data_IF_569509403978
#
_entry.id   IF_569509403978
#
_cell.length_a   1.000
_cell.length_b   1.000
_cell.length_c   1.000
_cell.angle_alpha   90.00
_cell.angle_beta   90.00
_cell.angle_gamma   90.00
#
_symmetry.space_group_name_H-M   'P 1'
#
loop_
_entity.id
_entity.type
_entity.pdbx_description
1 polymer ?
#
# COMPACT_ATOMS: atom_id res chain seq x y z
N UNK A 1 -13.01 -13.91 -3.93
CA UNK A 1 -14.36 -13.14 -3.94
C UNK A 1 -15.68 -14.08 -2.90
N UNK A 2 -15.45 -15.27 -2.81
CA UNK A 2 -16.58 -15.99 -1.56
C UNK A 2 -16.22 -15.56 -0.15
N UNK A 3 -14.80 -15.30 0.18
CA UNK A 3 -14.42 -14.91 1.66
C UNK A 3 -15.22 -13.36 1.67
N UNK A 4 -15.15 -12.74 0.90
CA UNK A 4 -15.45 -10.96 1.13
C UNK A 4 -17.30 -11.19 1.33
N UNK A 5 -17.47 -11.77 0.48
CA UNK A 5 -19.43 -12.15 0.73
C UNK A 5 -19.49 -12.61 2.02
N UNK A 6 -18.72 -13.75 2.96
CA UNK A 6 -18.74 -14.22 3.61
C UNK A 6 -19.19 -13.48 4.81
N UNK A 7 -17.87 -12.19 5.11
CA UNK A 7 -17.57 -11.38 5.97
C UNK A 7 -18.79 -9.77 5.77
N UNK A 8 -19.16 -9.63 4.73
CA UNK A 8 -19.85 -8.86 4.64
C UNK A 8 -21.57 -9.35 5.23
N UNK A 9 -21.95 -10.39 4.95
CA UNK A 9 -23.43 -11.30 5.36
C UNK A 9 -24.00 -11.23 3.86
N UNK A 10 -24.85 -12.21 4.00
CA UNK A 10 -25.43 -12.50 2.31
C UNK A 10 -26.95 -11.76 2.27
N UNK A 11 -27.73 -11.25 3.68
CA UNK A 11 -28.98 -10.24 3.94
C UNK A 11 -28.94 -9.00 4.00
N UNK A 12 -27.53 -8.91 5.06
CA UNK A 12 -27.20 -7.50 5.68
C UNK A 12 -25.68 -7.66 6.35
N UNK A 13 -24.84 -6.76 6.09
CA UNK A 13 -23.48 -6.78 6.58
C UNK A 13 -23.57 -6.99 8.09
N UNK A 14 -22.35 -7.80 8.49
CA UNK A 14 -22.45 -7.46 10.29
C UNK A 14 -21.96 -6.41 10.53
N UNK A 15 -21.58 -5.56 9.45
CA UNK A 15 -21.09 -4.25 10.35
C UNK A 15 -21.34 -3.57 9.42
N UNK A 16 -22.25 -2.70 8.99
CA UNK A 16 -22.70 -1.56 8.05
C UNK A 16 -22.03 -0.54 7.81
N UNK A 17 -21.29 -0.54 8.48
CA UNK A 17 -20.18 1.12 8.68
C UNK A 17 -19.05 0.37 7.79
N UNK A 18 -18.56 0.85 6.93
CA UNK A 18 -17.28 0.32 6.22
C UNK A 18 -15.97 1.31 6.49
N UNK A 19 -15.03 0.83 5.61
CA UNK A 19 -13.79 2.15 6.64
C UNK A 19 -12.65 1.01 7.08
N UNK A 20 -11.59 0.42 6.50
CA UNK A 20 -10.41 -0.06 7.25
C UNK A 20 -9.60 0.84 7.67
N UNK A 21 -9.40 1.69 7.53
CA UNK A 21 -7.95 2.59 7.51
C UNK A 21 -8.68 4.06 8.69
N UNK A 22 -7.76 4.29 9.32
CA UNK A 22 -8.38 5.44 10.18
C UNK A 22 -7.15 6.40 10.64
N UNK A 23 -7.11 7.63 11.40
CA UNK A 23 -6.58 8.42 11.99
C UNK A 23 -7.11 9.78 12.43
N UNK A 24 -6.86 9.69 13.75
CA UNK A 24 -7.81 10.43 14.86
C UNK A 24 -7.02 10.21 16.23
N UNK A 25 -7.58 10.93 17.43
CA UNK A 25 -7.60 10.61 18.44
C UNK A 25 -8.23 10.20 19.45
N UNK A 26 -7.59 9.35 20.34
CA UNK A 26 -8.26 8.62 21.49
C UNK A 26 -8.95 9.01 22.64
N UNK A 27 -10.42 8.97 22.14
CA UNK A 27 -11.21 10.13 23.16
C UNK A 27 -11.82 9.19 24.41
N UNK A 28 -11.43 7.67 24.68
CA UNK A 28 -11.73 6.85 26.04
C UNK A 28 -10.58 5.70 25.46
N UNK A 29 -10.35 5.33 26.44
CA UNK A 29 -9.56 3.53 26.67
C UNK A 29 -10.31 2.60 27.18
N UNK A 30 -10.17 1.61 27.14
CA UNK A 30 -11.14 0.22 28.20
C UNK A 30 -9.90 -0.05 29.26
N UNK A 31 -10.52 -0.85 29.86
CA UNK A 31 -9.88 -0.86 31.47
C UNK A 31 -8.32 -1.59 31.34
N UNK A 32 -8.60 -2.75 30.26
CA UNK A 32 -7.15 -3.53 29.82
C UNK A 32 -6.45 -2.70 28.94
N UNK A 33 -6.35 -1.76 28.39
CA UNK A 33 -5.39 -0.72 27.35
C UNK A 33 -4.44 -0.44 28.44
N UNK A 34 -2.85 -0.71 27.63
CA UNK A 34 -2.03 -0.09 28.52
C UNK A 34 -1.12 0.83 27.89
N UNK A 35 -1.57 0.96 26.48
CA UNK A 35 -0.15 1.71 25.56
C UNK A 35 -0.52 3.06 25.19
N UNK A 36 -2.08 3.49 24.80
CA UNK A 36 -2.62 4.68 25.25
C UNK A 36 -3.62 5.16 25.83
N UNK A 37 -3.76 6.65 25.80
CA UNK A 37 -4.45 7.67 26.71
C UNK A 37 -5.18 8.48 25.85
N UNK A 38 -6.47 8.61 26.67
CA UNK A 38 -7.18 10.02 26.18
C UNK A 38 -6.23 10.75 25.78
N UNK A 39 -6.35 11.46 24.66
CA UNK A 39 -5.61 12.50 23.49
C UNK A 39 -4.51 11.94 23.57
N UNK A 40 -4.37 10.95 22.68
CA UNK A 40 -2.95 10.46 22.35
C UNK A 40 -4.13 10.59 20.38
N UNK A 41 -2.68 11.05 19.87
CA UNK A 41 -3.13 10.83 18.13
C UNK A 41 -2.70 9.39 17.73
N UNK A 42 -3.19 8.74 16.96
CA UNK A 42 -3.42 7.60 16.33
C UNK A 42 -3.58 7.25 15.17
N UNK A 43 -2.88 6.47 14.17
CA UNK A 43 -3.78 5.65 13.01
C UNK A 43 -3.46 4.12 13.18
N UNK A 44 -4.34 3.73 12.10
CA UNK A 44 -4.46 2.39 12.34
C UNK A 44 -4.92 1.73 10.99
N UNK A 45 -4.82 0.38 10.57
CA UNK A 45 -5.60 0.01 9.66
C UNK A 45 -6.13 -1.67 10.16
N UNK A 46 -7.44 -2.16 10.15
CA UNK A 46 -7.87 -2.92 10.41
C UNK A 46 -8.91 -3.41 9.34
N UNK A 47 -8.29 -4.70 8.90
CA UNK A 47 -8.65 -5.20 7.55
C UNK A 47 -10.04 -6.56 7.84
N UNK A 48 -9.86 -6.68 8.91
CA UNK A 48 -10.59 -7.65 9.68
C UNK A 48 -11.48 -7.09 10.30
N UNK A 49 -11.78 -5.88 10.56
CA UNK A 49 -13.14 -5.24 11.20
C UNK A 49 -13.49 -3.89 10.50
N UNK A 50 -14.73 -3.67 9.70
CA UNK A 50 -14.72 -2.46 9.37
C UNK A 50 -14.94 -1.42 10.77
N UNK A 51 -15.53 -0.36 9.92
CA UNK A 51 -16.44 0.76 11.09
C UNK A 51 -15.51 2.07 11.27
N UNK A 52 -14.53 2.22 10.09
CA UNK A 52 -13.34 3.44 10.11
C UNK A 52 -14.50 4.81 9.49
N UNK A 53 -15.37 4.71 8.63
CA UNK A 53 -16.56 5.94 7.87
C UNK A 53 -17.13 5.84 8.92
N UNK A 54 -16.82 6.80 10.38
CA UNK A 54 -17.46 7.20 11.45
C UNK A 54 -17.03 8.21 12.06
N UNK A 55 -17.55 8.83 12.85
CA UNK A 55 -17.07 9.95 13.95
C UNK A 55 -16.45 9.36 14.73
N UNK A 56 -16.52 8.14 15.52
CA UNK A 56 -16.33 7.53 16.33
C UNK A 56 -15.68 5.64 16.11
N UNK A 57 -15.12 5.25 16.29
CA UNK A 57 -14.56 3.91 16.13
C UNK A 57 -14.24 3.05 17.45
N UNK A 58 -14.36 1.67 17.91
CA UNK A 58 -13.54 0.94 19.11
C UNK A 58 -12.83 -0.07 18.47
N UNK A 59 -11.69 -0.17 18.09
CA UNK A 59 -10.60 -1.06 17.66
C UNK A 59 -9.33 -1.57 19.07
N UNK A 60 -9.24 -2.47 18.32
CA UNK A 60 -8.24 -3.14 19.83
C UNK A 60 -6.96 -2.60 19.86
N UNK A 61 -6.10 -2.10 20.76
CA UNK A 61 -4.79 -1.63 21.11
C UNK A 61 -3.94 -2.23 19.93
N UNK A 62 -3.86 -3.03 18.97
CA UNK A 62 -2.69 -4.28 18.72
C UNK A 62 -2.88 -3.93 17.31
N UNK A 63 -3.82 -3.00 16.76
CA UNK A 63 -3.87 -2.63 15.51
C UNK A 63 -3.61 -1.07 15.30
N UNK A 64 -3.60 -0.40 16.40
CA UNK A 64 -3.21 0.84 16.47
C UNK A 64 -2.18 1.40 16.65
N UNK A 65 -1.49 2.44 16.18
CA UNK A 65 -0.26 2.93 16.49
C UNK A 65 -0.36 4.04 16.88
N UNK A 66 0.65 5.17 17.54
CA UNK A 66 0.89 6.68 17.41
C UNK A 66 1.07 7.02 16.57
N UNK A 67 0.34 8.54 15.72
CA UNK A 67 1.06 9.21 15.14
C UNK A 67 1.94 9.58 14.95
N UNK A 68 2.89 10.03 13.92
CA UNK A 68 3.96 10.92 14.17
C UNK A 68 3.54 11.74 13.92
N UNK A 69 3.91 12.84 14.72
CA UNK A 69 3.80 14.44 15.36
C UNK A 69 3.74 15.50 13.98
N UNK A 70 4.46 15.35 13.16
CA UNK A 70 5.31 15.53 12.14
C UNK A 70 4.23 15.30 10.46
N UNK A 71 3.46 14.43 11.20
CA UNK A 71 2.02 13.69 9.29
C UNK A 71 0.97 14.48 9.61
N UNK A 72 -0.02 15.02 9.05
CA UNK A 72 -1.38 15.62 9.79
C UNK A 72 -2.53 14.03 9.49
N UNK A 73 -3.19 13.71 9.92
CA UNK A 73 -4.41 12.87 9.83
C UNK A 73 -4.62 11.94 8.75
N UNK A 74 -4.90 13.14 7.88
CA UNK A 74 -4.98 12.72 5.99
C UNK A 74 -3.79 11.97 5.99
N UNK A 75 -2.70 12.69 5.86
CA UNK A 75 -1.55 11.95 5.49
C UNK A 75 -1.65 10.61 6.72
N UNK A 76 -1.57 10.56 7.39
CA UNK A 76 -1.23 9.43 7.85
C UNK A 76 -2.45 8.47 7.83
N UNK A 77 -3.50 8.13 7.63
CA UNK A 77 -4.35 7.48 7.17
C UNK A 77 -4.41 7.08 5.59
N UNK A 78 -3.71 7.81 4.64
CA UNK A 78 -3.61 7.60 3.47
C UNK A 78 -2.68 6.89 3.05
N UNK A 79 -1.61 6.98 3.94
CA UNK A 79 0.18 5.81 3.43
C UNK A 79 0.09 4.71 4.27
N UNK A 80 -0.89 4.90 5.12
CA UNK A 80 -1.15 3.34 6.21
C UNK A 80 -0.79 2.21 5.27
N UNK A 81 -2.13 1.81 4.40
CA UNK A 81 -2.35 0.92 3.64
C UNK A 81 -1.27 0.33 2.77
N UNK A 82 -1.15 1.57 1.27
CA UNK A 82 0.31 1.30 0.39
C UNK A 82 1.38 1.05 1.19
N UNK A 83 1.79 1.91 1.93
CA UNK A 83 3.03 1.98 2.78
C UNK A 83 3.25 0.57 3.14
N UNK A 84 2.42 -0.09 4.03
CA UNK A 84 2.76 -1.27 4.98
C UNK A 84 2.86 -2.22 3.82
N UNK A 85 2.03 -2.17 2.44
CA UNK A 85 1.71 -3.46 1.80
C UNK A 85 3.03 -3.42 1.14
N UNK A 86 3.79 -2.33 0.28
CA UNK A 86 4.82 -2.05 0.02
C UNK A 86 6.29 -2.14 0.34
N UNK A 87 6.36 -1.42 1.71
CA UNK A 87 7.30 -2.14 2.82
C UNK A 87 7.38 -4.06 2.73
N UNK A 88 6.33 -4.45 3.06
CA UNK A 88 6.69 -5.98 3.45
C UNK A 88 7.22 -6.54 2.35
N UNK A 89 6.49 -6.33 1.26
CA UNK A 89 7.35 -6.74 -0.60
C UNK A 89 8.72 -6.41 -0.60
N UNK A 90 9.05 -5.31 -0.35
CA UNK A 90 9.90 -4.76 -1.07
C UNK A 90 11.06 -5.73 0.05
N UNK A 91 10.67 -5.44 1.47
CA UNK A 91 11.72 -5.83 2.43
C UNK A 91 11.87 -7.46 1.92
N UNK A 92 10.77 -8.27 1.63
CA UNK A 92 10.89 -9.53 1.19
C UNK A 92 11.36 -10.03 -0.16
N UNK A 93 11.40 -8.94 -0.76
CA UNK A 93 12.26 -9.09 -2.17
C UNK A 93 13.64 -8.67 -1.23
N UNK A 94 13.92 -8.56 -0.83
CA UNK A 94 15.56 -7.81 -0.17
C UNK A 94 16.06 -7.13 -1.11
N UNK A 95 15.63 -5.70 -1.32
CA UNK A 95 16.03 -5.16 -2.33
C UNK A 95 17.00 -3.81 -1.81
N UNK A 96 17.74 -4.24 -2.49
CA UNK A 96 19.64 -3.68 -2.49
C UNK A 96 19.27 -2.59 -3.70
N UNK A 97 20.89 -1.45 -3.28
CA UNK A 97 21.02 -0.40 -3.71
C UNK A 97 21.50 -0.82 -5.20
N UNK A 98 21.33 -0.12 -6.52
CA UNK A 98 21.34 -0.31 -7.62
C UNK A 98 20.90 -1.36 -8.36
N UNK A 99 19.63 -1.86 -7.54
CA UNK A 99 18.66 -3.23 -8.19
C UNK A 99 17.77 -2.65 -9.09
N UNK A 100 17.68 -3.02 -10.70
CA UNK A 100 16.41 -2.78 -11.43
C UNK A 100 15.06 -3.22 -10.81
N UNK A 101 14.56 -2.87 -10.86
CA UNK A 101 13.24 -2.54 -10.04
C UNK A 101 12.02 -2.59 -11.09
N UNK A 102 10.69 -3.22 -11.44
CA UNK A 102 9.92 -2.87 -12.29
C UNK A 102 8.31 -3.11 -11.00
N UNK A 103 7.98 -1.87 -10.87
CA UNK A 103 6.35 -1.57 -10.68
C UNK A 103 5.19 -1.56 -11.40
N UNK A 104 4.68 -2.45 -10.93
CA UNK A 104 3.62 -2.36 -12.18
C UNK A 104 2.21 -1.78 -11.61
N UNK A 105 1.19 -0.87 -11.61
CA UNK A 105 0.60 -0.18 -10.88
C UNK A 105 1.00 1.10 -10.11
N UNK A 106 2.21 1.42 -10.60
CA UNK A 106 3.19 2.36 -9.84
C UNK A 106 2.64 3.56 -9.36
N UNK A 107 0.90 4.30 -9.76
CA UNK A 107 0.43 5.28 -9.78
C UNK A 107 -0.37 5.23 -8.45
N UNK A 108 -1.07 3.64 -8.15
CA UNK A 108 -1.79 3.36 -7.15
C UNK A 108 -1.52 3.39 -5.70
N UNK A 109 -2.15 2.72 -4.67
CA UNK A 109 -1.69 3.18 -3.26
C UNK A 109 -0.32 2.70 -2.91
N UNK A 110 -0.42 1.27 -3.13
CA UNK A 110 0.98 0.43 -2.83
C UNK A 110 1.64 1.06 -3.92
N UNK A 111 1.79 1.20 -5.34
CA UNK A 111 2.28 1.79 -6.46
C UNK A 111 3.29 2.93 -5.95
N UNK A 112 2.53 3.76 -5.37
CA UNK A 112 3.38 4.88 -4.88
C UNK A 112 4.07 5.11 -3.91
N UNK A 113 3.88 4.03 -2.79
CA UNK A 113 4.71 4.07 -1.72
C UNK A 113 5.78 3.19 -1.87
N UNK A 114 5.79 2.20 -3.20
CA UNK A 114 6.52 1.16 -3.43
C UNK A 114 8.19 1.66 -4.20
N UNK A 115 7.20 3.32 -5.23
CA UNK A 115 8.41 3.82 -5.92
C UNK A 115 9.33 4.60 -4.81
N UNK A 116 8.42 5.12 -4.25
CA UNK A 116 9.03 6.04 -3.28
C UNK A 116 10.31 5.82 -2.21
N UNK A 117 9.61 3.90 -1.63
CA UNK A 117 10.62 3.19 -0.67
C UNK A 117 11.52 2.57 -1.52
N UNK A 118 11.20 2.39 -2.69
CA UNK A 118 12.34 1.55 -3.38
C UNK A 118 13.63 2.68 -3.82
N UNK A 119 12.90 3.84 -4.04
CA UNK A 119 13.98 4.80 -4.50
C UNK A 119 15.00 5.07 -2.91
N UNK A 120 14.57 5.18 -1.91
CA UNK A 120 15.01 5.32 -0.50
C UNK A 120 16.25 3.94 -0.43
N UNK A 121 15.80 2.87 -0.62
CA UNK A 121 16.66 2.01 -0.90
C UNK A 121 17.48 1.99 -1.78
N UNK A 122 17.64 3.40 -3.08
CA UNK A 122 18.63 3.45 -3.67
C UNK A 122 18.75 2.42 -5.09
N UNK A 123 17.17 2.01 -5.31
CA UNK A 123 17.63 1.16 -6.26
C UNK A 123 16.71 1.84 -7.85
N UNK A 124 17.28 1.43 -9.04
CA UNK A 124 16.65 1.93 -10.13
C UNK A 124 15.12 1.49 -10.56
N UNK A 125 14.46 2.55 -10.48
CA UNK A 125 13.07 1.71 -10.76
C UNK A 125 12.26 2.33 -12.14
N UNK A 126 11.39 1.28 -12.69
CA UNK A 126 10.83 1.06 -13.74
C UNK A 126 9.45 1.42 -13.26
N UNK A 127 8.55 2.41 -13.20
CA UNK A 127 7.13 2.27 -12.90
C UNK A 127 6.32 2.24 -14.29
N UNK A 128 4.91 1.45 -13.93
CA UNK A 128 4.23 1.08 -14.95
C UNK A 128 2.61 1.55 -14.34
N UNK A 129 2.38 2.97 -15.12
CA UNK A 129 1.04 3.46 -15.34
C UNK A 129 0.14 3.93 -16.52
N UNK A 130 -1.13 4.46 -16.43
CA UNK A 130 -1.56 5.25 -17.36
C UNK A 130 -0.95 5.99 -18.09
N UNK A 131 -1.26 6.87 -19.31
CA UNK A 131 -0.82 7.67 -19.65
C UNK A 131 -0.92 9.06 -18.81
N UNK A 132 -2.30 9.26 -18.27
CA UNK A 132 -2.35 10.57 -17.44
C UNK A 132 -1.12 10.68 -16.33
N UNK A 133 -0.66 9.44 -15.75
CA UNK A 133 -0.27 9.64 -14.69
C UNK A 133 1.45 9.42 -14.84
N UNK A 134 2.09 9.42 -15.88
CA UNK A 134 3.58 9.61 -16.26
C UNK A 134 4.35 10.17 -15.56
N UNK A 135 4.15 11.47 -15.31
CA UNK A 135 4.84 12.87 -14.67
C UNK A 135 4.63 12.65 -13.53
N UNK A 136 3.45 12.12 -12.87
CA UNK A 136 2.99 12.01 -11.16
C UNK A 136 3.82 10.56 -11.34
N UNK A 137 4.48 9.76 -11.44
CA UNK A 137 5.15 8.82 -11.49
C UNK A 137 6.53 8.77 -11.49
N UNK A 138 6.67 9.19 -12.49
CA UNK A 138 8.29 10.23 -12.22
C UNK A 138 8.55 11.36 -10.96
N UNK A 139 7.54 11.84 -10.74
CA UNK A 139 8.12 12.94 -9.93
C UNK A 139 8.26 12.20 -8.32
N UNK A 140 7.61 10.73 -7.75
CA UNK A 140 7.88 9.89 -7.41
C UNK A 140 9.20 9.77 -6.71
N UNK A 141 10.02 9.46 -7.99
CA UNK A 141 11.38 8.63 -8.29
C UNK A 141 11.48 7.58 -9.35
N UNK A 142 10.54 7.41 -10.15
CA UNK A 142 10.68 6.22 -10.78
C UNK A 142 11.41 7.18 -12.28
N UNK A 143 12.59 6.46 -12.50
CA UNK A 143 13.75 6.48 -13.84
C UNK A 143 13.56 6.50 -14.81
N UNK A 144 12.26 5.48 -15.22
CA UNK A 144 11.59 4.75 -16.44
C UNK A 144 10.08 4.84 -16.22
N UNK A 145 9.04 5.39 -17.27
CA UNK A 145 8.09 5.34 -16.75
C UNK A 145 7.30 4.98 -18.22
N UNK A 146 6.60 3.09 -17.77
CA UNK A 146 6.18 2.77 -19.32
C UNK A 146 4.78 2.95 -18.98
N UNK A 147 3.96 3.72 -20.54
CA UNK A 147 2.57 3.52 -20.31
C UNK A 147 2.02 2.26 -20.84
N UNK A 148 1.36 1.75 -19.92
CA UNK A 148 0.89 0.46 -20.24
C UNK A 148 -0.55 0.22 -21.51
N UNK A 149 -0.72 1.82 -21.75
CA UNK A 149 -1.88 2.26 -22.87
C UNK A 149 -1.71 1.55 -24.26
N UNK A 150 0.01 2.25 -24.10
CA UNK A 150 0.35 1.86 -25.24
C UNK A 150 1.74 1.08 -25.74
N UNK A 151 2.32 0.86 -24.71
CA UNK A 151 2.80 -0.76 -25.05
C UNK A 151 3.04 -1.94 -23.42
N UNK A 152 3.65 -2.89 -23.87
CA UNK A 152 3.47 -3.97 -23.36
C UNK A 152 4.85 -3.65 -22.33
N UNK A 153 4.86 -3.79 -20.80
CA UNK A 153 5.68 -3.50 -20.14
C UNK A 153 7.02 -4.94 -20.11
N UNK A 154 6.37 -5.95 -20.42
CA UNK A 154 7.22 -6.83 -20.92
C UNK A 154 8.19 -6.89 -21.81
N UNK A 155 7.50 -6.20 -22.81
CA UNK A 155 8.41 -6.17 -24.23
C UNK A 155 9.25 -5.29 -24.06
N UNK A 156 9.36 -4.13 -23.47
CA UNK A 156 10.90 -3.21 -22.77
C UNK A 156 12.02 -3.87 -23.30
N UNK A 157 12.04 -5.17 -23.16
CA UNK A 157 13.74 -5.77 -23.13
C UNK A 157 14.38 -5.70 -22.18
N UNK A 158 14.28 -4.67 -21.37
CA UNK A 158 14.88 -4.61 -19.58
C UNK A 158 14.57 -5.68 -18.99
N UNK A 159 15.95 -5.93 -18.08
CA UNK A 159 15.75 -6.91 -17.09
C UNK A 159 15.60 -6.26 -15.64
N UNK A 160 14.68 -7.06 -15.06
CA UNK A 160 14.41 -6.71 -13.39
C UNK A 160 14.97 -7.80 -12.53
N UNK A 161 15.31 -6.98 -11.63
CA UNK A 161 16.16 -8.44 -10.28
C UNK A 161 15.14 -8.29 -9.60
N UNK A 162 13.77 -7.50 -9.53
CA UNK A 162 12.41 -7.63 -8.58
C UNK A 162 11.34 -6.64 -9.38
N UNK A 163 10.12 -7.66 -9.55
CA UNK A 163 8.86 -6.73 -10.08
C UNK A 163 7.71 -6.96 -9.38
N UNK A 164 6.92 -6.40 -8.72
CA UNK A 164 6.14 -5.84 -7.78
C UNK A 164 4.56 -5.70 -8.74
N UNK A 165 4.08 -6.75 -8.53
CA UNK A 165 2.11 -6.39 -9.56
C UNK A 165 1.90 -5.90 -8.71
N UNK A 166 1.64 -4.36 -7.90
CA UNK A 166 0.81 -3.76 -7.37
C UNK A 166 -1.08 -4.19 -7.64
N UNK A 167 -1.34 -4.79 -8.98
CA UNK A 167 -2.58 -4.80 -9.37
C UNK A 167 -3.32 -6.07 -9.10
N UNK A 168 -2.34 -6.79 -9.14
CA UNK A 168 -2.91 -8.50 -8.84
C UNK A 168 -3.87 -8.92 -10.21
N UNK A 169 -3.87 -8.37 -11.68
CA UNK A 169 -4.83 -8.64 -12.56
C UNK A 169 -3.65 -9.45 -13.44
N UNK A 170 -2.58 -9.78 -13.25
CA UNK A 170 -1.62 -10.62 -14.73
C UNK A 170 -1.25 -11.66 -14.24
N UNK A 171 -1.73 -12.72 -14.72
CA UNK A 171 -1.75 -14.21 -14.53
C UNK A 171 0.10 -14.78 -14.36
N UNK A 172 0.81 -13.81 -15.39
CA UNK A 172 2.26 -14.33 -15.57
C UNK A 172 3.64 -13.42 -15.59
N UNK A 173 3.35 -12.77 -14.05
CA UNK A 173 4.44 -12.39 -13.16
C UNK A 173 6.06 -12.91 -13.51
N UNK A 174 5.87 -14.35 -13.79
CA UNK A 174 6.90 -14.91 -14.25
C UNK A 174 7.83 -14.40 -15.41
N UNK A 175 7.04 -13.66 -15.99
CA UNK A 175 8.12 -12.93 -17.38
C UNK A 175 9.08 -12.00 -17.39
N UNK A 176 9.00 -11.32 -15.60
CA UNK A 176 9.74 -10.12 -15.24
C UNK A 176 11.05 -10.62 -15.12
N UNK A 177 11.28 -11.86 -14.46
CA UNK A 177 12.31 -12.07 -13.69
C UNK A 177 13.53 -13.25 -14.74
N UNK A 178 14.15 -12.68 -14.48
CA UNK A 178 15.44 -13.92 -15.29
C UNK A 178 15.16 -15.30 -15.62
N UNK A 179 14.76 -15.27 -16.65
CA UNK A 179 14.90 -16.93 -17.48
C UNK A 179 16.22 -17.48 -17.03
N UNK A 180 16.73 -18.42 -15.83
CA UNK A 180 18.01 -18.75 -15.41
C UNK A 180 18.51 -19.48 -17.09
N UNK A 181 19.21 -19.40 -17.31
CA UNK A 181 19.91 -19.76 -18.41
C UNK A 181 20.71 -21.20 -18.16
#
# INVERSE_FOLDING_TARGET
MIKFIRTLGFKKPSNPILGMVLAGEVDSVGKDVKSFKNGDQVYAINIRQFGAYAEYTCWPESVIAKKPSDVSYEEASSFRYGGLIAWYYLKKGNIQSEQNILIYGASGAVGTSAVQLARYYGAKITGVCSTANLEFVRSLGAELVIDYTKEEATKSGEYYDFALDAVGKRKNSNNWSRQDK
#
